data_IF_439314096157
#
_entry.id   IF_439314096157
#
_cell.length_a   1.000
_cell.length_b   1.000
_cell.length_c   1.000
_cell.angle_alpha   90.00
_cell.angle_beta   90.00
_cell.angle_gamma   90.00
#
_symmetry.space_group_name_H-M   'P 1'
#
loop_
_entity.id
_entity.type
_entity.pdbx_description
1 polymer ?
#
# COMPACT_ATOMS: atom_id res chain seq x y z
N UNK A 1 6.39 11.29 27.91
CA UNK A 1 7.67 10.66 27.56
C UNK A 1 7.49 11.51 25.95
N UNK A 2 8.07 12.75 25.61
CA UNK A 2 7.83 13.50 24.06
C UNK A 2 8.53 13.44 23.16
N UNK A 3 7.92 12.51 22.21
CA UNK A 3 8.40 12.52 20.38
C UNK A 3 8.02 13.76 19.72
N UNK A 4 9.24 14.99 19.62
CA UNK A 4 8.80 16.22 18.93
C UNK A 4 8.61 15.62 17.20
N UNK A 5 8.18 14.21 17.08
CA UNK A 5 7.18 13.69 15.80
C UNK A 5 6.42 14.18 15.31
N UNK A 6 6.32 15.04 14.38
CA UNK A 6 4.81 15.87 14.08
C UNK A 6 3.42 15.11 14.22
N UNK A 7 2.64 15.48 14.79
CA UNK A 7 1.54 14.26 15.50
C UNK A 7 0.56 14.01 14.53
N UNK A 8 0.64 14.50 13.32
CA UNK A 8 0.13 14.92 12.07
C UNK A 8 -0.03 13.55 11.52
N UNK A 9 -0.46 12.49 11.69
CA UNK A 9 -0.66 11.52 10.97
C UNK A 9 -1.82 10.71 10.25
N UNK A 10 -1.37 11.14 9.10
CA UNK A 10 -2.78 10.41 8.33
C UNK A 10 -3.57 9.60 8.43
N UNK A 11 -4.86 10.07 8.37
CA UNK A 11 -6.21 8.73 8.04
C UNK A 11 -6.18 7.48 7.16
N UNK A 12 -6.99 6.79 7.57
CA UNK A 12 -6.30 5.50 7.29
C UNK A 12 -6.51 5.08 5.55
N UNK A 13 -7.65 6.15 5.44
CA UNK A 13 -7.77 6.06 3.92
C UNK A 13 -7.82 6.74 3.05
N UNK A 14 -6.84 8.30 3.53
CA UNK A 14 -6.28 8.84 3.36
C UNK A 14 -4.54 7.69 2.86
N UNK A 15 -4.26 7.03 3.49
CA UNK A 15 -2.82 6.79 3.36
C UNK A 15 -3.23 5.52 2.11
N UNK A 16 -4.10 5.14 2.12
CA UNK A 16 -4.67 3.96 1.20
C UNK A 16 -4.76 4.54 -0.36
N UNK A 17 -5.28 5.82 -0.17
CA UNK A 17 -5.35 6.40 -1.47
C UNK A 17 -3.89 6.82 -1.92
N UNK A 18 -3.36 7.09 -1.07
CA UNK A 18 -1.82 8.10 -1.81
C UNK A 18 -0.80 6.52 -1.76
N UNK A 19 -1.43 5.23 -1.13
CA UNK A 19 -0.73 3.76 -1.40
C UNK A 19 -0.94 3.67 -2.84
N UNK A 20 -2.28 3.23 -3.11
CA UNK A 20 -3.16 3.45 -4.47
C UNK A 20 -1.85 4.28 -5.23
N UNK A 21 -2.49 5.31 -5.57
CA UNK A 21 -1.71 6.30 -6.35
C UNK A 21 -0.29 6.36 -6.87
N UNK A 22 0.70 5.63 -5.94
CA UNK A 22 1.69 5.47 -6.12
C UNK A 22 2.45 3.96 -6.34
N UNK A 23 1.30 2.95 -6.60
CA UNK A 23 1.50 1.76 -6.43
C UNK A 23 1.90 1.71 -8.29
N UNK A 24 2.65 0.88 -8.32
CA UNK A 24 3.23 0.32 -10.13
C UNK A 24 2.79 -1.27 -10.28
N UNK A 25 2.00 -0.59 -11.68
CA UNK A 25 1.66 -1.79 -12.14
C UNK A 25 2.64 -2.59 -12.55
N UNK A 26 2.71 -4.02 -11.92
CA UNK A 26 3.57 -5.34 -12.41
C UNK A 26 3.33 -5.82 -13.96
N UNK A 27 4.40 -6.27 -14.22
CA UNK A 27 4.41 -6.02 -16.20
C UNK A 27 3.93 -5.13 -16.62
N UNK A 28 3.86 -4.05 -16.27
CA UNK A 28 3.50 -2.85 -17.50
C UNK A 28 4.56 -2.35 -17.92
N UNK A 29 4.96 -2.75 -19.62
CA UNK A 29 5.55 -1.98 -20.45
C UNK A 29 5.98 -0.40 -20.18
N UNK A 30 7.06 0.23 -20.59
CA UNK A 30 6.65 1.55 -20.44
C UNK A 30 6.21 2.39 -21.65
N UNK A 31 5.59 3.21 -21.60
CA UNK A 31 4.68 4.01 -23.03
C UNK A 31 6.24 4.69 -23.46
N UNK A 32 5.75 4.86 -25.00
CA UNK A 32 7.13 4.81 -25.66
C UNK A 32 7.01 6.33 -25.34
N UNK A 33 6.41 7.43 -25.42
CA UNK A 33 6.15 8.51 -25.00
C UNK A 33 7.03 8.84 -23.68
N UNK A 34 7.62 10.22 -24.27
CA UNK A 34 9.04 10.61 -23.05
C UNK A 34 7.69 12.15 -22.88
N UNK A 35 7.73 12.48 -21.47
CA UNK A 35 7.48 13.68 -21.33
C UNK A 35 7.80 14.64 -20.44
N UNK A 36 7.68 15.93 -20.81
CA UNK A 36 8.64 16.65 -20.63
C UNK A 36 8.65 17.63 -19.45
N UNK A 37 7.11 17.63 -19.22
CA UNK A 37 6.51 17.98 -17.60
C UNK A 37 5.68 17.21 -17.13
N UNK A 38 5.11 17.94 -15.87
CA UNK A 38 4.19 17.41 -15.14
C UNK A 38 2.79 17.80 -15.62
N UNK A 39 2.95 18.80 -16.39
CA UNK A 39 1.63 19.22 -16.94
C UNK A 39 1.31 18.56 -18.30
N UNK A 40 2.17 17.78 -19.02
CA UNK A 40 1.93 17.27 -20.34
C UNK A 40 1.40 15.71 -19.72
N UNK A 41 1.89 15.40 -18.71
CA UNK A 41 1.84 13.82 -17.90
C UNK A 41 0.46 14.06 -17.28
N UNK A 42 -0.66 15.32 -17.46
CA UNK A 42 -1.77 15.87 -16.56
C UNK A 42 -2.81 15.65 -17.55
N UNK A 43 -2.39 16.72 -18.89
CA UNK A 43 -3.08 16.49 -20.22
C UNK A 43 -3.11 14.90 -20.23
N UNK A 44 -2.18 13.97 -20.78
CA UNK A 44 -2.32 12.99 -21.63
C UNK A 44 -2.93 12.17 -20.73
N UNK A 45 -3.16 12.18 -19.28
CA UNK A 45 -4.12 11.52 -18.44
C UNK A 45 -5.47 11.89 -18.69
N UNK A 46 -5.99 13.06 -18.40
CA UNK A 46 -7.27 13.80 -19.00
C UNK A 46 -7.70 13.02 -20.09
N UNK A 47 -6.79 13.48 -21.09
CA UNK A 47 -7.35 12.81 -22.40
C UNK A 47 -7.43 11.27 -22.32
N UNK A 48 -7.36 10.24 -21.17
CA UNK A 48 -7.35 9.40 -21.22
C UNK A 48 -5.96 8.14 -21.84
N UNK A 49 -4.89 8.74 -22.60
CA UNK A 49 -3.55 8.33 -23.20
C UNK A 49 -3.20 7.53 -22.20
N UNK A 50 -3.15 7.52 -21.19
CA UNK A 50 -2.40 7.36 -20.32
C UNK A 50 -2.86 7.04 -18.78
N UNK A 51 -2.74 5.97 -18.31
CA UNK A 51 -3.69 5.38 -17.16
C UNK A 51 -2.90 5.60 -15.56
N UNK A 52 -3.69 5.76 -14.24
CA UNK A 52 -2.77 6.33 -12.86
C UNK A 52 -1.67 5.40 -12.92
N UNK A 53 -1.66 3.88 -12.94
CA UNK A 53 -0.45 3.27 -12.62
C UNK A 53 0.34 2.95 -13.93
N UNK A 54 0.35 3.70 -14.75
CA UNK A 54 1.30 3.10 -16.02
C UNK A 54 2.24 3.84 -16.10
N UNK A 55 3.84 3.07 -15.96
CA UNK A 55 5.07 3.35 -16.10
C UNK A 55 5.41 4.19 -17.45
N UNK A 56 6.20 5.28 -17.27
CA UNK A 56 6.18 6.64 -17.96
C UNK A 56 7.69 7.14 -17.82
N UNK A 57 8.29 7.38 -18.46
CA UNK A 57 9.31 8.41 -18.56
C UNK A 57 9.19 9.97 -18.48
N UNK A 58 9.88 10.46 -17.60
CA UNK A 58 9.88 12.24 -17.07
C UNK A 58 10.80 12.48 -16.94
N UNK A 59 11.13 13.56 -17.93
CA UNK A 59 12.30 14.65 -17.78
C UNK A 59 12.20 15.71 -16.92
N UNK A 60 13.12 15.55 -15.67
CA UNK A 60 13.20 15.89 -14.67
C UNK A 60 14.37 16.36 -14.68
N UNK A 61 14.73 17.74 -14.41
CA UNK A 61 15.94 18.25 -13.51
C UNK A 61 17.24 17.95 -14.83
N UNK A 62 17.15 18.25 -16.11
CA UNK A 62 17.45 17.70 -17.41
C UNK A 62 18.20 16.24 -17.27
N UNK A 63 17.39 15.08 -16.52
CA UNK A 63 17.19 13.75 -16.19
C UNK A 63 16.34 13.46 -17.01
N UNK A 64 16.28 12.11 -17.10
CA UNK A 64 14.96 11.28 -18.21
C UNK A 64 15.12 10.10 -17.14
N UNK A 65 13.97 10.13 -15.77
CA UNK A 65 13.56 9.06 -14.72
C UNK A 65 12.59 8.44 -14.97
N UNK A 66 12.47 6.86 -14.76
CA UNK A 66 11.52 6.32 -15.04
C UNK A 66 10.80 6.38 -13.79
N UNK A 67 9.01 6.57 -14.31
CA UNK A 67 8.27 7.00 -12.83
C UNK A 67 6.89 6.40 -13.28
N UNK A 68 5.84 6.68 -12.92
CA UNK A 68 4.91 6.20 -12.95
C UNK A 68 3.19 7.11 -13.25
N UNK A 69 2.38 7.39 -13.74
CA UNK A 69 2.29 8.67 -13.70
C UNK A 69 1.30 9.34 -12.23
N UNK A 70 1.04 8.22 -11.28
CA UNK A 70 0.03 8.26 -10.02
C UNK A 70 1.05 9.03 -9.30
N UNK A 71 2.42 8.47 -9.18
CA UNK A 71 3.45 9.51 -8.99
C UNK A 71 3.96 10.94 -9.13
N UNK A 72 4.16 10.84 -10.77
CA UNK A 72 4.02 12.25 -11.03
C UNK A 72 3.03 13.75 -10.59
N UNK A 73 1.53 13.31 -10.13
CA UNK A 73 0.62 13.51 -9.31
C UNK A 73 1.23 14.12 -8.20
N UNK A 74 1.31 13.09 -7.41
CA UNK A 74 2.10 13.15 -6.09
C UNK A 74 3.40 14.20 -5.80
N UNK A 75 4.07 14.25 -6.70
CA UNK A 75 4.98 15.13 -7.14
C UNK A 75 4.82 16.66 -7.26
N UNK A 76 3.81 16.51 -8.16
CA UNK A 76 3.17 18.26 -8.29
C UNK A 76 2.71 18.54 -7.02
N UNK A 77 2.48 17.80 -5.64
CA UNK A 77 2.46 18.90 -4.97
C UNK A 77 3.02 19.07 -3.79
N UNK A 78 4.17 18.42 -4.20
CA UNK A 78 5.70 18.78 -3.42
C UNK A 78 5.93 20.09 -3.46
N UNK A 79 6.24 20.48 -2.08
CA UNK A 79 7.48 21.44 -2.39
C UNK A 79 8.52 21.67 -3.05
N UNK A 80 9.10 23.24 -3.83
CA UNK A 80 10.02 22.43 -4.84
C UNK A 80 11.49 22.36 -4.16
N UNK A 81 11.90 22.75 -3.11
CA UNK A 81 13.11 22.10 -2.18
C UNK A 81 13.41 20.87 -1.66
N UNK A 82 12.43 19.71 -2.25
CA UNK A 82 12.04 18.28 -1.73
C UNK A 82 12.32 17.57 -3.00
N UNK A 83 13.83 16.66 -3.35
CA UNK A 83 13.58 16.13 -4.01
C UNK A 83 12.85 15.26 -4.82
N UNK A 84 12.45 14.86 -5.69
CA UNK A 84 11.24 14.12 -6.53
C UNK A 84 11.76 12.23 -5.69
N UNK A 85 10.14 12.20 -5.30
CA UNK A 85 10.09 11.06 -4.45
C UNK A 85 9.48 9.37 -5.60
N UNK A 86 10.29 8.49 -5.57
CA UNK A 86 10.01 7.71 -6.65
C UNK A 86 9.91 6.35 -6.12
N UNK A 87 9.13 6.28 -5.09
CA UNK A 87 8.95 5.06 -3.91
C UNK A 87 7.85 4.67 -4.02
N UNK A 88 6.92 3.48 -3.82
CA UNK A 88 5.83 3.32 -3.15
C UNK A 88 5.58 4.04 -1.47
N UNK A 89 4.06 4.69 -1.33
CA UNK A 89 4.05 5.24 -0.73
C UNK A 89 3.29 4.57 0.61
N UNK A 90 4.25 4.16 1.79
CA UNK A 90 3.62 3.09 2.87
C UNK A 90 3.44 3.98 3.84
N UNK A 91 2.78 3.89 5.39
CA UNK A 91 2.47 4.59 6.02
C UNK A 91 3.77 5.13 6.85
N UNK A 92 5.28 4.27 7.03
CA UNK A 92 5.72 4.66 7.56
C UNK A 92 7.29 5.69 6.68
N UNK A 93 6.86 5.94 5.24
CA UNK A 93 7.49 6.52 4.05
C UNK A 93 6.56 7.89 4.12
N UNK A 94 5.15 7.97 4.43
CA UNK A 94 4.71 9.03 4.09
C UNK A 94 4.37 9.67 5.70
N UNK A 95 5.20 9.35 6.57
CA UNK A 95 5.18 10.17 7.97
C UNK A 95 6.76 10.34 8.23
N UNK A 96 7.76 9.72 7.31
CA UNK A 96 9.06 10.41 6.81
C UNK A 96 9.24 11.36 6.15
N UNK A 97 8.75 11.99 5.12
CA UNK A 97 8.55 12.88 4.03
C UNK A 97 7.95 13.60 4.64
N UNK A 98 6.70 13.36 5.76
CA UNK A 98 6.19 14.62 6.63
C UNK A 98 7.41 15.61 7.17
N UNK A 99 7.85 14.63 7.95
CA UNK A 99 8.74 15.17 8.76
C UNK A 99 10.05 15.71 8.09
N UNK A 100 10.71 15.29 6.88
CA UNK A 100 11.59 15.65 6.24
C UNK A 100 10.95 17.47 6.16
N UNK A 101 9.92 17.33 5.27
CA UNK A 101 9.40 18.88 4.72
C UNK A 101 9.06 19.58 5.95
N UNK A 102 8.38 19.15 7.18
CA UNK A 102 8.33 20.05 8.46
C UNK A 102 9.86 20.16 9.01
N UNK A 103 10.87 19.66 8.80
CA UNK A 103 12.32 20.06 9.06
C UNK A 103 13.03 21.38 8.09
N UNK A 104 12.49 21.12 6.85
CA UNK A 104 13.19 22.01 5.45
C UNK A 104 12.45 23.12 5.41
N UNK A 105 10.94 23.73 5.91
CA UNK A 105 10.14 24.23 5.44
C UNK A 105 9.88 25.55 6.99
N UNK A 106 8.94 26.68 6.39
CA UNK A 106 7.83 27.34 7.05
C UNK A 106 7.09 26.39 7.28
N UNK A 107 6.04 26.70 8.53
CA UNK A 107 4.58 26.08 8.81
C UNK A 107 3.87 26.38 7.95
N UNK A 108 3.71 27.79 6.75
CA UNK A 108 2.92 27.38 6.05
C UNK A 108 3.28 26.83 5.04
N UNK A 109 4.24 26.00 4.60
CA UNK A 109 4.24 25.17 3.35
C UNK A 109 4.23 23.96 3.66
N UNK A 110 4.20 23.69 5.23
CA UNK A 110 3.85 22.36 5.21
C UNK A 110 2.25 22.12 5.75
N UNK A 111 1.76 23.21 5.93
CA UNK A 111 0.43 23.01 6.22
C UNK A 111 -0.22 23.00 4.94
N UNK A 112 0.21 23.96 3.91
CA UNK A 112 -0.39 23.46 2.64
C UNK A 112 0.02 22.58 1.89
N UNK A 113 1.12 21.81 2.36
CA UNK A 113 1.39 20.47 1.65
C UNK A 113 0.45 19.27 2.56
N UNK A 114 -0.01 19.08 3.44
CA UNK A 114 -0.62 18.45 4.34
C UNK A 114 -2.02 18.66 3.69
N UNK A 115 -2.58 19.81 3.52
CA UNK A 115 -4.10 19.95 2.75
C UNK A 115 -4.02 19.41 1.56
N UNK A 116 -2.98 19.51 0.59
CA UNK A 116 -2.74 18.97 -0.17
C UNK A 116 -2.79 17.34 -0.58
N UNK A 117 -2.12 17.00 0.49
CA UNK A 117 -1.94 15.17 0.78
C UNK A 117 -3.31 14.64 1.21
N UNK A 118 -4.34 15.58 1.89
CA UNK A 118 -5.54 15.28 2.47
C UNK A 118 -6.30 14.93 1.34
N UNK A 119 -6.40 16.13 0.17
CA UNK A 119 -7.17 16.39 -1.16
C UNK A 119 -6.54 14.76 -1.75
N UNK A 120 -5.40 14.89 -2.09
CA UNK A 120 -5.22 13.59 -3.38
C UNK A 120 -5.51 12.55 -2.46
N UNK A 121 -5.00 12.00 -1.10
CA UNK A 121 -4.81 10.77 -0.93
C UNK A 121 -6.73 10.53 -0.77
N UNK A 122 -7.97 11.41 -0.25
CA UNK A 122 -9.37 11.25 -0.40
C UNK A 122 -9.71 11.14 -1.66
N UNK A 123 -9.61 11.89 -2.51
CA UNK A 123 -10.11 11.79 -4.49
C UNK A 123 -9.29 9.99 -4.65
N UNK A 124 -8.07 9.72 -4.48
CA UNK A 124 -7.85 8.82 -5.35
C UNK A 124 -7.76 7.28 -4.48
N UNK A 125 -8.73 7.34 -3.20
CA UNK A 125 -9.10 6.24 -2.24
C UNK A 125 -10.24 6.44 -3.01
N UNK A 126 -11.23 7.43 -3.16
CA UNK A 126 -12.52 7.41 -3.95
C UNK A 126 -12.35 6.79 -4.89
N UNK A 127 -11.85 7.56 -5.65
CA UNK A 127 -11.74 7.02 -7.57
C UNK A 127 -11.45 5.49 -7.36
N UNK A 128 -10.38 5.24 -6.77
CA UNK A 128 -9.85 3.75 -6.89
C UNK A 128 -11.26 2.41 -6.57
N UNK A 129 -12.11 3.29 -5.96
CA UNK A 129 -12.77 2.10 -5.56
C UNK A 129 -12.93 1.00 -4.82
N UNK A 130 -11.97 1.20 -4.03
CA UNK A 130 -11.62 0.41 -2.90
C UNK A 130 -12.74 0.41 -2.06
N UNK A 131 -13.91 -0.23 -2.24
CA UNK A 131 -14.61 -0.95 -1.40
C UNK A 131 -14.19 -2.36 -0.73
N UNK A 132 -14.64 -2.74 0.75
CA UNK A 132 -13.94 -3.83 1.34
C UNK A 132 -15.25 -4.60 1.07
N UNK A 133 -15.41 -5.32 -0.14
CA UNK A 133 -16.53 -6.51 -0.15
C UNK A 133 -15.98 -7.67 0.55
N UNK A 134 -16.83 -8.10 1.85
CA UNK A 134 -15.73 -9.10 2.57
C UNK A 134 -15.69 -10.57 1.15
N UNK A 135 -17.27 -10.38 0.45
CA UNK A 135 -16.27 -11.85 -0.44
C UNK A 135 -15.45 -11.78 -1.54
N UNK A 136 -14.76 -10.95 -1.88
CA UNK A 136 -14.00 -11.24 -3.25
C UNK A 136 -12.49 -10.90 -3.01
N UNK A 137 -12.28 -10.09 -1.32
CA UNK A 137 -10.89 -10.30 -1.08
C UNK A 137 -10.35 -10.94 0.09
N UNK A 138 -11.03 -11.82 0.64
CA UNK A 138 -10.82 -13.02 1.80
C UNK A 138 -10.78 -14.11 1.05
N UNK A 139 -9.65 -14.29 -0.24
CA UNK A 139 -9.20 -15.60 -0.74
C UNK A 139 -9.23 -16.72 0.39
N UNK A 140 -10.06 -17.39 0.63
CA UNK A 140 -10.22 -18.67 1.52
C UNK A 140 -9.27 -20.16 0.62
N UNK A 141 -8.37 -20.59 1.26
CA UNK A 141 -7.22 -20.99 0.41
C UNK A 141 -7.99 -22.29 0.04
N UNK A 142 -7.66 -23.08 -0.96
CA UNK A 142 -8.29 -24.30 -0.90
C UNK A 142 -7.87 -25.42 -0.26
N UNK A 143 -6.22 -25.28 0.13
CA UNK A 143 -5.44 -26.07 0.97
C UNK A 143 -6.17 -25.78 2.17
N UNK A 144 -6.87 -24.77 2.85
CA UNK A 144 -7.55 -25.02 4.35
C UNK A 144 -8.18 -26.19 4.53
N UNK A 145 -9.31 -26.55 3.59
CA UNK A 145 -10.22 -27.89 3.92
C UNK A 145 -9.13 -29.39 3.68
N UNK A 146 -8.03 -29.27 3.02
CA UNK A 146 -7.38 -30.27 2.96
C UNK A 146 -6.38 -30.38 4.18
N UNK A 147 -5.84 -29.55 5.34
CA UNK A 147 -5.15 -29.16 6.16
C UNK A 147 -6.42 -29.22 7.33
N UNK A 148 -7.13 -28.93 7.20
CA UNK A 148 -8.61 -29.29 8.52
C UNK A 148 -8.74 -31.05 8.18
N UNK A 149 -8.83 -31.91 6.82
CA UNK A 149 -9.25 -33.12 6.87
C UNK A 149 -7.69 -33.75 7.57
N UNK A 150 -6.72 -33.49 7.57
CA UNK A 150 -5.72 -34.05 7.74
C UNK A 150 -5.69 -34.00 9.01
N UNK A 151 -5.84 -32.82 9.53
CA UNK A 151 -5.98 -32.62 10.90
C UNK A 151 -7.12 -33.49 12.07
N UNK A 152 -8.06 -33.51 11.14
CA UNK A 152 -9.61 -34.14 11.70
C UNK A 152 -8.93 -35.55 11.91
N UNK A 153 -8.22 -36.09 10.61
CA UNK A 153 -7.79 -37.76 10.41
C UNK A 153 -6.59 -37.71 11.72
N UNK A 154 -5.82 -36.95 12.08
CA UNK A 154 -5.45 -36.77 13.48
C UNK A 154 -5.62 -37.03 14.79
N UNK A 155 -6.82 -36.30 14.92
CA UNK A 155 -7.65 -36.08 15.37
C UNK A 155 -8.58 -37.61 16.33
N UNK A 156 -9.19 -38.01 15.16
CA UNK A 156 -9.84 -39.34 15.28
C UNK A 156 -9.48 -40.63 15.42
N UNK A 157 -7.68 -40.64 15.23
CA UNK A 157 -6.31 -41.99 15.57
C UNK A 157 -6.09 -41.18 17.04
N UNK A 158 -6.18 -40.00 17.73
CA UNK A 158 -6.08 -40.10 18.78
C UNK A 158 -7.19 -40.50 20.01
N UNK A 159 -8.27 -39.93 19.48
CA UNK A 159 -9.18 -40.88 20.09
C UNK A 159 -9.99 -42.08 20.09
N UNK A 160 -9.05 -42.76 19.09
CA UNK A 160 -9.47 -44.22 18.87
C UNK A 160 -8.28 -44.57 19.69
N UNK A 161 -7.06 -43.92 19.94
CA UNK A 161 -5.82 -44.62 20.93
C UNK A 161 -6.39 -44.36 22.43
N UNK A 162 -7.41 -43.13 22.68
CA UNK A 162 -7.67 -42.84 23.89
C UNK A 162 -8.72 -44.06 24.25
N UNK A 163 -9.83 -44.51 23.79
CA UNK A 163 -11.07 -44.74 23.63
C UNK A 163 -10.00 -46.43 24.18
N UNK A 164 -9.13 -47.28 23.69
CA UNK A 164 -8.24 -48.53 23.27
C UNK A 164 -7.35 -48.49 24.86
N UNK A 165 -7.58 -47.13 25.70
CA UNK A 165 -6.95 -46.87 26.96
C UNK A 165 -5.31 -46.91 26.40
N UNK A 166 -4.92 -47.06 25.55
CA UNK A 166 -3.31 -46.53 24.88
C UNK A 166 -2.91 -45.25 25.38
N UNK A 167 -3.52 -44.58 25.72
CA UNK A 167 -2.96 -42.65 25.97
C UNK A 167 -3.71 -42.68 27.41
N UNK A 168 -3.17 -41.84 28.23
CA UNK A 168 -3.74 -41.16 29.38
C UNK A 168 -4.45 -39.29 28.94
N UNK A 169 -5.24 -39.07 29.58
CA UNK A 169 -6.51 -38.05 29.10
C UNK A 169 -5.55 -36.75 29.09
N UNK A 170 -4.10 -36.55 30.29
CA UNK A 170 -3.53 -35.98 29.59
C UNK A 170 -2.31 -35.65 28.39
N UNK A 171 -2.24 -36.69 27.81
CA UNK A 171 -0.98 -37.17 26.78
C UNK A 171 -1.78 -36.92 25.49
N UNK A 172 -3.69 -36.99 25.63
CA UNK A 172 -4.38 -37.06 24.46
C UNK A 172 -4.66 -34.99 24.49
N UNK A 173 -4.88 -34.56 25.02
CA UNK A 173 -5.25 -32.82 25.54
C UNK A 173 -3.83 -32.47 24.85
N UNK A 174 -2.33 -32.80 25.12
CA UNK A 174 -1.23 -32.24 24.67
C UNK A 174 -0.96 -32.52 23.25
N UNK A 175 -1.26 -33.92 22.71
CA UNK A 175 -1.08 -34.39 21.82
C UNK A 175 -2.09 -33.21 20.57
N UNK A 176 -3.58 -32.73 21.19
CA UNK A 176 -4.63 -32.65 20.42
C UNK A 176 -4.24 -30.60 20.21
N UNK A 177 -3.72 -30.17 21.13
CA UNK A 177 -3.13 -28.68 21.06
C UNK A 177 -2.16 -28.67 20.03
N UNK A 178 -1.37 -29.58 19.81
CA UNK A 178 -0.02 -29.76 19.12
C UNK A 178 -0.04 -29.72 17.62
N UNK A 179 -2.01 -30.27 17.57
CA UNK A 179 -2.29 -30.33 16.19
C UNK A 179 -2.84 -28.94 15.40
#
# INVERSE_FOLDING_TARGET
MSNGDPILIPSQDMLLGLYYLTKKKKNNKFKKIIFSSNEEVKIAFNNKIIKLHDNIKLKYNNKIIKTTTGRVFFNSKLPKNIKYINTLLKKNKIKKIIKKIYIKNTNYIVTKFLDNIKKLGFNYAYKGGLSFKLDNNLKILKIKKKIINKNNKSIKIINKNYKNKLITKKNKYNKIINI
#
